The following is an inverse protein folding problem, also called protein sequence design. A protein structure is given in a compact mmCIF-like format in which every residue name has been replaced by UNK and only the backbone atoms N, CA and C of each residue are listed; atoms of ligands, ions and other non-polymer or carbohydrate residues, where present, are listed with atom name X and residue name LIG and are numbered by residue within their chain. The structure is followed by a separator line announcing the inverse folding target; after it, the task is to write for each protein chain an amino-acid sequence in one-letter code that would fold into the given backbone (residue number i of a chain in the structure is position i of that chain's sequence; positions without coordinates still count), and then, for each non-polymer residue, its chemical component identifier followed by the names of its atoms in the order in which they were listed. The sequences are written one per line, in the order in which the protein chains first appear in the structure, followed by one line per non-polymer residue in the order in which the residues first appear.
data_IF_304104819795
#
_entry.id   IF_304104819795
#
_cell.length_a   1.000
_cell.length_b   1.000
_cell.length_c   1.000
_cell.angle_alpha   90.00
_cell.angle_beta   90.00
_cell.angle_gamma   90.00
#
_symmetry.space_group_name_H-M   'P 1'
#
loop_
_entity.id
_entity.type
_entity.pdbx_description
1 polymer ?
#
# COMPACT_ATOMS: atom_id res chain seq x y z
N UNK A 1 51.07 46.26 8.26
CA UNK A 1 49.29 45.89 8.51
C UNK A 1 49.24 46.07 7.15
N UNK A 2 48.69 44.36 7.05
CA UNK A 2 47.97 44.25 5.67
C UNK A 2 47.03 42.96 5.70
N UNK A 3 45.56 43.59 5.80
CA UNK A 3 44.61 42.72 6.01
C UNK A 3 44.39 42.07 4.91
N UNK A 4 44.19 40.53 4.89
CA UNK A 4 43.36 39.94 3.86
C UNK A 4 41.84 39.85 3.56
N UNK A 5 41.24 40.24 2.91
CA UNK A 5 40.01 40.08 2.98
C UNK A 5 39.07 38.71 2.66
N UNK A 6 38.60 37.71 3.54
CA UNK A 6 38.26 36.56 2.74
C UNK A 6 36.82 36.37 2.56
N UNK A 7 36.49 36.28 1.09
CA UNK A 7 35.22 36.56 0.55
C UNK A 7 35.18 35.03 0.87
N UNK A 8 33.83 35.20 1.73
CA UNK A 8 33.20 33.75 1.68
C UNK A 8 32.06 33.76 0.65
N UNK A 9 32.25 33.14 -0.28
CA UNK A 9 31.07 32.61 -1.47
C UNK A 9 30.07 32.16 -0.68
N UNK A 10 28.63 32.51 0.11
CA UNK A 10 27.55 31.82 0.49
C UNK A 10 27.21 31.18 -1.04
N UNK A 11 27.70 30.16 -1.22
CA UNK A 11 26.85 29.13 -2.17
C UNK A 11 25.03 29.11 -1.65
N UNK A 12 24.44 29.37 -2.79
CA UNK A 12 22.47 29.43 -2.58
C UNK A 12 22.64 27.67 -2.46
N UNK A 13 22.90 27.18 -1.71
CA UNK A 13 21.68 25.64 -2.20
C UNK A 13 20.69 25.94 -1.80
N UNK A 14 19.97 25.74 -3.18
CA UNK A 14 18.40 25.44 -3.27
C UNK A 14 17.94 23.95 -2.94
N UNK A 15 16.92 24.13 -2.23
CA UNK A 15 16.92 22.85 -1.52
C UNK A 15 15.98 22.04 -3.48
N UNK A 16 16.94 21.01 -3.61
CA UNK A 16 16.07 20.12 -4.82
C UNK A 16 14.89 19.62 -3.86
N UNK A 17 13.34 20.01 -4.43
CA UNK A 17 12.73 19.21 -4.29
C UNK A 17 12.63 17.84 -4.73
N UNK A 18 12.63 16.86 -4.12
CA UNK A 18 12.38 15.50 -4.75
C UNK A 18 11.21 15.12 -4.68
N UNK A 19 10.40 15.20 -6.16
CA UNK A 19 9.31 14.79 -6.35
C UNK A 19 9.58 13.51 -6.69
N UNK A 20 8.99 12.87 -5.46
CA UNK A 20 8.43 11.28 -5.40
C UNK A 20 7.15 11.23 -6.48
N UNK A 21 7.69 10.43 -7.66
CA UNK A 21 6.95 9.77 -8.37
C UNK A 21 6.41 9.27 -7.77
N UNK A 22 4.32 9.37 -7.74
CA UNK A 22 3.61 8.71 -6.90
C UNK A 22 3.50 8.00 -8.09
N UNK A 23 4.11 6.26 -7.97
CA UNK A 23 3.42 5.47 -9.57
C UNK A 23 2.05 5.12 -8.98
N UNK A 24 0.90 5.40 -10.04
CA UNK A 24 -0.39 5.43 -10.15
C UNK A 24 -0.58 3.70 -9.99
N UNK A 25 -1.45 3.03 -8.98
CA UNK A 25 -2.02 1.83 -8.82
C UNK A 25 -2.83 2.02 -10.61
N UNK A 26 -2.34 0.68 -11.10
CA UNK A 26 -3.66 0.30 -12.46
C UNK A 26 -4.07 -0.91 -12.40
N UNK A 27 -5.20 -1.30 -13.06
CA UNK A 27 -5.38 -2.85 -13.43
C UNK A 27 -6.35 -2.58 -11.96
N UNK A 28 -7.28 -3.78 -11.52
CA UNK A 28 -8.24 -4.19 -10.41
C UNK A 28 -8.04 -3.75 -9.25
N UNK A 29 -6.92 -3.43 -8.92
CA UNK A 29 -6.62 -3.03 -7.65
C UNK A 29 -7.27 -1.15 -7.66
N UNK A 30 -7.05 -0.46 -8.75
CA UNK A 30 -7.77 1.15 -9.03
C UNK A 30 -9.04 0.75 -9.34
N UNK A 31 -10.09 -0.39 -8.89
CA UNK A 31 -11.18 -0.06 -9.32
C UNK A 31 -12.00 0.10 -7.93
N UNK A 32 -12.89 1.17 -7.81
CA UNK A 32 -13.58 1.53 -6.71
C UNK A 32 -14.03 0.23 -6.07
N UNK A 33 -14.22 0.43 -4.29
CA UNK A 33 -15.04 -0.51 -3.76
C UNK A 33 -16.34 -0.77 -4.10
N UNK A 34 -17.16 -0.18 -4.54
CA UNK A 34 -18.55 -0.23 -5.25
C UNK A 34 -18.48 -1.27 -6.11
N UNK A 35 -17.35 -1.42 -7.10
CA UNK A 35 -17.13 -2.26 -8.13
C UNK A 35 -16.94 -3.62 -7.68
N UNK A 36 -15.82 -3.48 -6.69
CA UNK A 36 -15.46 -4.96 -6.19
C UNK A 36 -16.45 -5.32 -5.35
N UNK A 37 -17.38 -4.71 -4.41
CA UNK A 37 -18.44 -5.68 -4.00
C UNK A 37 -19.52 -6.14 -5.23
N UNK A 38 -19.92 -5.12 -6.44
CA UNK A 38 -20.29 -5.58 -7.34
C UNK A 38 -19.67 -7.14 -8.11
N UNK A 39 -18.82 -7.13 -8.20
CA UNK A 39 -18.41 -7.84 -8.92
C UNK A 39 -18.46 -9.42 -8.26
N UNK A 40 -17.47 -9.02 -7.08
CA UNK A 40 -17.01 -10.16 -5.93
C UNK A 40 -18.40 -11.03 -5.52
N UNK A 41 -19.77 -10.60 -5.49
CA UNK A 41 -21.21 -10.69 -5.25
C UNK A 41 -21.90 -11.61 -6.16
N UNK A 42 -21.10 -11.28 -7.37
CA UNK A 42 -22.29 -11.67 -8.79
C UNK A 42 -21.31 -12.71 -8.95
N UNK A 43 -19.87 -12.69 -9.16
CA UNK A 43 -19.00 -13.97 -9.77
C UNK A 43 -17.68 -14.45 -8.81
N UNK A 44 -18.04 -15.40 -7.94
CA UNK A 44 -16.95 -15.87 -7.08
C UNK A 44 -15.74 -16.12 -8.12
N UNK A 45 -15.69 -16.23 -9.34
CA UNK A 45 -14.16 -15.97 -10.05
C UNK A 45 -13.68 -14.66 -9.55
N UNK A 46 -14.82 -13.30 -9.75
CA UNK A 46 -14.05 -12.40 -9.84
C UNK A 46 -13.55 -12.45 -8.32
N UNK A 47 -14.23 -12.42 -7.21
CA UNK A 47 -13.76 -12.43 -5.97
C UNK A 47 -12.05 -13.65 -5.58
N UNK A 48 -11.94 -14.45 -6.41
CA UNK A 48 -10.76 -14.77 -6.59
C UNK A 48 -9.80 -14.36 -6.94
N UNK A 49 -9.93 -13.15 -8.11
CA UNK A 49 -8.89 -12.89 -8.93
C UNK A 49 -9.03 -11.49 -7.84
N UNK A 50 -9.57 -10.66 -7.65
CA UNK A 50 -9.39 -9.54 -6.85
C UNK A 50 -8.15 -10.18 -5.38
N UNK A 51 -8.62 -10.89 -4.73
CA UNK A 51 -7.89 -11.71 -4.04
C UNK A 51 -6.60 -12.22 -4.12
N UNK A 52 -6.56 -13.05 -5.45
CA UNK A 52 -4.97 -13.02 -5.96
C UNK A 52 -3.85 -11.93 -6.27
N UNK A 53 -4.66 -10.97 -6.83
CA UNK A 53 -3.80 -9.90 -6.97
C UNK A 53 -3.92 -9.09 -5.95
N UNK A 54 -4.64 -8.74 -4.81
CA UNK A 54 -4.52 -8.48 -3.07
C UNK A 54 -2.87 -8.79 -2.54
N UNK A 55 -2.85 -10.08 -2.83
CA UNK A 55 -1.78 -10.97 -2.40
C UNK A 55 -0.49 -10.98 -3.29
N UNK A 56 -0.62 -11.06 -4.14
CA UNK A 56 0.70 -10.40 -5.06
C UNK A 56 1.03 -9.21 -5.00
N UNK A 57 0.22 -7.86 -4.22
CA UNK A 57 0.50 -6.35 -4.26
C UNK A 57 1.05 -6.89 -2.73
N UNK A 58 0.51 -7.04 -1.81
CA UNK A 58 0.67 -7.47 -0.93
C UNK A 58 2.51 -7.54 -0.55
N UNK A 59 2.92 -9.12 -1.36
CA UNK A 59 4.16 -9.36 -1.95
C UNK A 59 4.82 -8.37 -2.43
N UNK A 60 4.68 -7.84 -3.23
CA UNK A 60 5.61 -6.83 -3.73
C UNK A 60 5.86 -5.23 -3.01
N UNK A 61 4.90 -5.35 -2.09
CA UNK A 61 4.86 -4.34 -1.15
C UNK A 61 6.31 -4.74 0.06
N UNK A 62 6.33 -5.91 0.50
CA UNK A 62 7.77 -6.66 1.00
C UNK A 62 8.89 -6.53 0.21
N UNK A 63 8.58 -7.21 -0.77
CA UNK A 63 9.90 -7.38 -1.77
C UNK A 63 10.43 -5.73 -1.59
N UNK A 64 9.96 -5.01 -2.01
CA UNK A 64 10.27 -3.03 -1.60
C UNK A 64 10.42 -2.81 -0.41
N UNK A 65 10.36 -3.22 0.51
CA UNK A 65 10.53 -2.92 1.98
C UNK A 65 11.76 -2.45 2.16
N UNK A 66 12.37 -1.49 2.74
CA UNK A 66 13.80 -2.07 3.55
C UNK A 66 14.19 -2.51 4.18
N UNK A 67 15.53 -3.63 4.42
CA UNK A 67 15.78 -4.87 4.80
C UNK A 67 15.46 -3.94 6.77
N UNK A 68 15.63 -5.33 7.03
CA UNK A 68 14.79 -5.29 8.94
C UNK A 68 13.84 -4.81 8.79
N UNK A 69 12.45 -4.15 7.65
CA UNK A 69 11.09 -3.74 7.61
C UNK A 69 10.93 -4.79 7.21
N UNK A 70 9.17 -5.05 8.06
CA UNK A 70 8.31 -6.32 7.89
C UNK A 70 9.02 -7.64 7.09
N UNK A 71 10.10 -8.05 7.08
CA UNK A 71 10.78 -9.17 6.75
C UNK A 71 10.74 -10.38 7.16
N UNK A 72 9.83 -10.95 7.60
CA UNK A 72 9.09 -11.98 8.55
C UNK A 72 7.89 -11.97 8.58
N UNK A 73 6.88 -10.87 8.36
CA UNK A 73 5.50 -10.41 7.87
C UNK A 73 4.66 -11.99 7.07
N UNK A 74 4.26 -12.57 7.97
CA UNK A 74 3.24 -13.94 7.27
C UNK A 74 2.37 -13.15 6.99
N UNK A 75 1.69 -13.07 5.42
CA UNK A 75 1.01 -13.01 4.47
C UNK A 75 -0.72 -13.40 4.52
N UNK A 76 -0.53 -14.59 5.56
CA UNK A 76 -1.61 -15.86 5.75
C UNK A 76 -1.24 -16.10 7.07
N UNK A 77 -1.11 -15.40 8.19
CA UNK A 77 -1.01 -16.36 9.40
C UNK A 77 -1.90 -16.77 10.23
N UNK A 78 -2.26 -17.93 10.59
CA UNK A 78 -3.43 -18.78 11.09
C UNK A 78 -4.38 -17.94 11.78
N UNK A 79 -3.97 -17.06 12.62
CA UNK A 79 -4.61 -15.76 13.49
C UNK A 79 -5.67 -15.11 12.26
N UNK A 80 -5.26 -14.75 11.07
CA UNK A 80 -5.55 -14.19 10.36
C UNK A 80 -5.81 -14.67 8.76
N UNK A 81 -6.27 -16.00 8.32
CA UNK A 81 -6.37 -16.76 7.31
C UNK A 81 -6.62 -15.94 6.31
N UNK A 82 -6.49 -16.02 4.96
CA UNK A 82 -6.98 -15.53 3.30
C UNK A 82 -8.17 -15.28 3.90
N UNK A 83 -9.16 -16.09 4.01
CA UNK A 83 -10.76 -15.90 4.39
C UNK A 83 -11.15 -15.08 4.80
N UNK A 84 -10.62 -15.14 6.67
CA UNK A 84 -10.66 -13.15 7.40
C UNK A 84 -10.15 -12.04 6.34
N UNK A 85 -9.39 -12.51 5.74
CA UNK A 85 -8.38 -10.82 5.04
C UNK A 85 -9.68 -10.93 4.11
N UNK A 86 -10.04 -11.81 3.21
CA UNK A 86 -11.48 -11.49 1.89
C UNK A 86 -12.55 -10.60 2.58
N UNK A 87 -12.86 -11.48 4.04
CA UNK A 87 -14.10 -10.18 4.72
C UNK A 87 -13.54 -9.24 5.19
N UNK A 88 -12.47 -9.46 5.69
CA UNK A 88 -11.76 -7.28 5.79
C UNK A 88 -12.08 -6.59 5.07
N UNK A 89 -11.63 -6.88 3.71
CA UNK A 89 -11.96 -6.33 2.57
C UNK A 89 -13.07 -5.85 2.20
N UNK A 90 -14.41 -7.05 2.04
CA UNK A 90 -15.46 -6.57 1.91
C UNK A 90 -16.03 -5.54 2.86
N UNK A 91 -15.72 -5.79 4.24
CA UNK A 91 -16.37 -4.81 4.97
C UNK A 91 -15.48 -3.70 5.21
N UNK A 92 -14.69 -3.49 5.30
CA UNK A 92 -13.48 -2.35 4.85
C UNK A 92 -14.74 -1.65 3.39
N UNK A 93 -14.95 -2.09 2.00
CA UNK A 93 -15.38 -1.68 1.15
C UNK A 93 -16.57 -1.29 1.15
N UNK A 94 -17.45 -1.76 1.72
CA UNK A 94 -18.76 -1.83 2.71
C UNK A 94 -18.83 -0.19 3.23
N UNK A 95 -18.10 -0.13 3.82
CA UNK A 95 -17.87 1.66 5.01
C UNK A 95 -17.20 2.35 3.51
N UNK A 96 -16.07 2.35 2.85
CA UNK A 96 -15.66 3.12 2.48
C UNK A 96 -15.47 2.78 0.36
N UNK A 97 -16.89 2.95 -0.06
CA UNK A 97 -17.81 2.93 -1.40
C UNK A 97 -16.96 3.30 -2.19
N UNK A 98 -16.35 4.60 -2.27
CA UNK A 98 -15.50 5.27 -3.04
C UNK A 98 -14.43 5.17 -3.56
N UNK A 99 -13.58 4.34 -2.42
CA UNK A 99 -12.20 4.11 -2.28
C UNK A 99 -11.78 3.36 -3.24
N UNK A 100 -10.66 3.41 -3.47
CA UNK A 100 -9.55 2.27 -4.31
C UNK A 100 -9.83 0.49 -3.82
N UNK A 101 -9.92 -0.47 -4.22
CA UNK A 101 -9.51 -1.26 -3.49
C UNK A 101 -7.87 -1.45 -3.19
N UNK A 102 -7.27 -0.94 -3.40
CA UNK A 102 -6.00 -0.88 -3.37
C UNK A 102 -5.90 -0.88 -1.55
N UNK A 103 -6.77 0.36 -1.59
CA UNK A 103 -6.97 1.50 -0.39
C UNK A 103 -7.24 0.51 0.98
N UNK A 104 -8.23 -0.66 0.43
CA UNK A 104 -8.48 -1.80 0.95
C UNK A 104 -7.10 -2.62 1.96
N UNK A 105 -7.04 -2.79 0.61
CA UNK A 105 -5.36 -4.06 0.65
C UNK A 105 -3.92 -3.17 1.68
N UNK A 106 -4.05 -2.01 0.97
CA UNK A 106 -2.68 -1.39 2.10
C UNK A 106 -3.41 -1.07 3.89
N UNK A 107 -4.68 -1.31 4.02
CA UNK A 107 -5.26 -1.54 5.24
C UNK A 107 -4.69 -2.35 6.00
N UNK A 108 -5.24 -3.72 5.11
CA UNK A 108 -5.33 -4.67 5.25
C UNK A 108 -3.74 -5.27 5.61
N UNK A 109 -2.92 -4.12 4.60
CA UNK A 109 -1.48 -4.92 4.76
C UNK A 109 -1.19 -3.93 6.54
N UNK A 110 -1.55 -2.62 6.78
CA UNK A 110 -1.92 -2.20 8.48
C UNK A 110 -1.96 -3.05 9.03
N UNK A 111 -2.95 -3.71 8.99
CA UNK A 111 -3.43 -5.08 9.89
C UNK A 111 -2.52 -6.23 10.01
N UNK A 112 -2.13 -6.66 8.99
CA UNK A 112 -1.10 -7.84 8.81
C UNK A 112 -0.01 -7.25 9.94
N UNK A 113 0.15 -6.44 9.64
CA UNK A 113 1.76 -6.35 10.70
C UNK A 113 1.75 -5.80 12.49
N UNK A 114 0.16 -5.51 12.40
CA UNK A 114 -0.18 -5.38 13.86
C UNK A 114 -1.62 -5.75 14.43
N UNK A 115 -1.58 -7.13 14.10
CA UNK A 115 -2.89 -7.90 13.96
C UNK A 115 -3.97 -7.63 15.29
N UNK A 116 -5.27 -6.98 15.42
CA UNK A 116 -6.02 -6.50 16.41
C UNK A 116 -6.33 -8.42 17.43
N UNK A 117 -5.60 -7.92 18.71
CA UNK A 117 -5.47 -8.66 19.63
C UNK A 117 -6.99 -9.51 19.84
#
# INVERSE_FOLDING_TARGET
MTRYALLIAVGLLTPASVFAQSVKIVGIGAAPCTTFLLQASSDPRAGREYMAWAQGYLSGLLIRAPEGKDENLDLAPRSFPVRKQAEFLRVYCEGNRAADFSDAVETLYKTLRAPPG
#
